data_IF_709340258289
#
_entry.id   IF_709340258289
#
_cell.length_a   1.000
_cell.length_b   1.000
_cell.length_c   1.000
_cell.angle_alpha   90.00
_cell.angle_beta   90.00
_cell.angle_gamma   90.00
#
_symmetry.space_group_name_H-M   'P 1'
#
loop_
_entity.id
_entity.type
_entity.pdbx_description
1 polymer ?
#
# COMPACT_ATOMS: atom_id res chain seq x y z
N UNK A 1 -4.68 -6.56 14.38
CA UNK A 1 -4.80 -5.75 15.52
C UNK A 1 -6.59 -5.55 15.66
N UNK A 2 -7.18 -6.48 16.42
CA UNK A 2 -8.88 -6.61 16.56
C UNK A 2 -9.01 -5.52 17.69
N UNK A 3 -8.94 -4.01 17.82
CA UNK A 3 -9.51 -3.23 18.02
C UNK A 3 -11.49 -3.85 18.79
N UNK A 4 -11.42 -4.42 19.67
CA UNK A 4 -12.14 -4.57 20.00
C UNK A 4 -13.14 -4.08 21.73
N UNK A 5 -12.77 -2.47 21.18
CA UNK A 5 -13.58 -1.63 21.85
C UNK A 5 -14.27 -0.95 21.37
N UNK A 6 -15.68 -2.05 20.80
CA UNK A 6 -17.04 -1.40 20.46
C UNK A 6 -17.31 -0.11 21.28
N UNK A 7 -16.86 1.21 20.80
CA UNK A 7 -17.54 2.38 21.40
C UNK A 7 -18.74 1.91 21.61
N UNK A 8 -19.89 1.57 22.33
CA UNK A 8 -21.27 2.34 22.68
C UNK A 8 -21.52 3.46 22.98
N UNK A 9 -21.29 4.35 22.05
CA UNK A 9 -22.13 5.57 22.32
C UNK A 9 -23.78 5.34 22.43
N UNK A 10 -23.79 5.23 23.36
CA UNK A 10 -25.20 5.51 24.14
C UNK A 10 -25.37 6.50 23.94
N UNK A 11 -26.55 7.11 23.05
CA UNK A 11 -27.38 8.48 23.66
C UNK A 11 -28.49 8.31 24.11
N UNK A 12 -28.05 8.94 25.51
CA UNK A 12 -29.52 8.90 26.33
C UNK A 12 -29.98 10.40 26.01
N UNK A 13 -30.82 9.69 25.83
CA UNK A 13 -31.97 11.27 25.39
C UNK A 13 -32.67 11.10 27.04
N UNK A 14 -32.58 12.31 27.43
CA UNK A 14 -33.30 13.11 28.03
C UNK A 14 -33.63 12.79 29.36
N UNK A 15 -33.36 12.78 30.58
CA UNK A 15 -33.87 12.34 31.66
C UNK A 15 -32.82 13.31 32.97
N UNK A 16 -33.38 13.77 33.66
CA UNK A 16 -33.01 14.70 34.86
C UNK A 16 -33.25 13.05 35.61
N UNK A 17 -31.98 12.68 36.42
CA UNK A 17 -31.65 11.73 37.43
C UNK A 17 -30.90 12.00 37.95
N UNK A 18 -30.66 11.91 39.32
CA UNK A 18 -29.66 12.17 40.08
C UNK A 18 -28.03 11.73 40.00
N UNK A 19 -27.28 13.10 40.21
CA UNK A 19 -26.16 12.54 39.92
C UNK A 19 -25.09 11.02 40.48
N UNK A 20 -26.13 10.86 41.92
CA UNK A 20 -25.46 10.02 42.65
C UNK A 20 -25.22 8.67 42.02
N UNK A 21 -26.20 7.57 40.96
CA UNK A 21 -25.44 6.80 40.58
C UNK A 21 -24.92 6.60 38.77
N UNK A 22 -24.64 7.54 38.72
CA UNK A 22 -23.56 7.77 37.60
C UNK A 22 -22.13 7.27 38.05
N UNK A 23 -21.86 8.03 39.36
CA UNK A 23 -20.33 7.91 39.75
C UNK A 23 -20.51 6.08 40.85
N UNK A 24 -21.73 5.91 41.31
CA UNK A 24 -21.66 4.73 41.73
C UNK A 24 -21.21 3.56 40.69
N UNK A 25 -21.57 3.99 39.78
CA UNK A 25 -21.51 3.11 38.69
C UNK A 25 -19.85 3.07 37.57
N UNK A 26 -18.98 3.99 38.25
CA UNK A 26 -17.96 4.41 37.40
C UNK A 26 -17.01 4.16 38.55
N UNK A 27 -17.36 4.18 39.96
CA UNK A 27 -16.60 3.40 40.80
C UNK A 27 -16.62 1.96 41.36
N UNK A 28 -17.68 1.46 40.61
CA UNK A 28 -17.86 0.36 40.56
C UNK A 28 -17.03 -0.46 39.21
N UNK A 29 -17.00 0.29 38.03
CA UNK A 29 -15.95 0.43 36.92
C UNK A 29 -14.75 0.28 36.93
N UNK A 30 -14.38 0.57 38.01
CA UNK A 30 -12.58 0.95 38.54
C UNK A 30 -12.03 -0.37 38.98
N UNK A 31 -12.67 -1.16 39.38
CA UNK A 31 -12.43 -2.41 40.62
C UNK A 31 -11.53 -1.92 41.76
N UNK A 32 -12.15 -0.61 42.18
CA UNK A 32 -11.30 0.41 43.55
C UNK A 32 -11.79 0.04 44.71
N UNK A 33 -13.25 -1.08 44.24
CA UNK A 33 -14.47 -0.65 45.47
C UNK A 33 -15.13 0.43 45.90
N UNK A 34 -15.83 0.69 46.44
CA UNK A 34 -16.46 2.00 47.06
C UNK A 34 -15.54 2.54 48.52
N UNK A 35 -15.06 3.56 48.56
CA UNK A 35 -14.55 4.49 49.43
C UNK A 35 -15.08 4.32 50.91
N UNK A 36 -14.84 3.97 52.11
CA UNK A 36 -15.06 3.51 53.30
C UNK A 36 -15.02 5.26 53.49
N UNK A 37 -16.32 5.86 53.90
CA UNK A 37 -16.21 7.09 54.83
C UNK A 37 -15.15 8.05 54.36
N UNK A 38 -15.58 8.78 52.78
CA UNK A 38 -15.22 10.29 52.12
C UNK A 38 -16.01 11.03 52.55
N UNK A 39 -15.30 12.37 53.13
CA UNK A 39 -16.13 13.85 53.13
C UNK A 39 -17.03 14.06 51.69
N UNK A 40 -17.86 14.71 52.28
CA UNK A 40 -18.85 15.52 51.15
C UNK A 40 -17.95 16.13 50.38
N UNK A 41 -17.59 16.84 50.87
CA UNK A 41 -16.52 17.99 50.03
C UNK A 41 -15.54 16.99 49.17
N UNK A 42 -15.31 15.97 49.67
CA UNK A 42 -14.11 15.01 48.51
C UNK A 42 -15.07 14.60 47.08
N UNK A 43 -16.28 14.28 48.02
CA UNK A 43 -17.28 13.73 46.83
C UNK A 43 -17.93 14.69 45.74
N UNK A 44 -17.44 15.53 45.89
CA UNK A 44 -18.05 17.23 45.16
C UNK A 44 -16.70 17.48 44.47
N UNK A 45 -15.69 17.53 45.30
CA UNK A 45 -14.74 17.78 44.65
C UNK A 45 -14.29 16.63 42.69
N UNK A 46 -14.60 15.54 43.80
CA UNK A 46 -14.11 14.05 42.65
C UNK A 46 -15.49 14.11 41.45
N UNK A 47 -16.93 14.37 42.02
CA UNK A 47 -17.94 14.67 40.86
C UNK A 47 -17.95 15.55 40.06
N UNK A 48 -17.06 16.60 39.88
CA UNK A 48 -16.52 18.09 39.91
C UNK A 48 -16.05 17.63 38.48
N UNK A 49 -14.53 16.69 38.81
CA UNK A 49 -13.17 16.30 38.40
C UNK A 49 -13.94 15.06 36.92
N UNK A 50 -15.16 14.30 37.20
CA UNK A 50 -15.75 13.56 36.27
C UNK A 50 -16.43 14.59 35.42
N UNK A 51 -17.26 15.43 35.78
CA UNK A 51 -18.13 16.32 34.98
C UNK A 51 -17.17 17.01 34.03
N UNK A 52 -16.10 17.59 34.52
CA UNK A 52 -14.75 18.17 33.75
C UNK A 52 -14.46 17.22 32.17
N UNK A 53 -13.86 15.92 32.91
CA UNK A 53 -13.60 15.02 31.97
C UNK A 53 -14.49 14.76 30.77
N UNK A 54 -15.73 14.39 31.05
CA UNK A 54 -16.90 13.96 30.40
C UNK A 54 -17.04 15.27 29.13
N UNK A 55 -16.95 16.73 29.72
CA UNK A 55 -17.04 17.48 28.58
C UNK A 55 -15.24 17.60 28.03
N UNK A 56 -14.60 17.02 28.25
CA UNK A 56 -13.27 17.27 27.54
C UNK A 56 -12.15 18.03 28.30
N UNK A 57 -12.84 18.76 29.00
CA UNK A 57 -11.82 19.72 29.90
C UNK A 57 -11.03 19.32 31.27
N UNK A 58 -9.86 18.50 30.61
CA UNK A 58 -9.08 17.75 31.09
C UNK A 58 -7.96 18.62 31.94
N UNK A 59 -8.23 19.53 31.89
CA UNK A 59 -6.72 20.35 33.01
C UNK A 59 -8.06 20.61 33.81
N UNK A 60 -9.25 21.10 33.66
CA UNK A 60 -10.03 21.56 35.01
C UNK A 60 -10.27 20.35 35.96
N UNK A 61 -10.47 18.80 35.01
CA UNK A 61 -10.38 17.91 35.67
C UNK A 61 -9.36 17.33 36.64
N UNK A 62 -8.25 17.83 36.15
CA UNK A 62 -7.06 17.63 37.05
C UNK A 62 -7.05 18.59 38.19
N UNK A 63 -7.48 20.05 37.92
CA UNK A 63 -8.04 20.55 39.11
C UNK A 63 -8.71 20.57 40.30
N UNK A 64 -9.25 19.75 39.59
CA UNK A 64 -10.61 19.20 40.50
C UNK A 64 -10.12 18.15 40.95
N UNK A 65 -9.30 17.14 41.08
CA UNK A 65 -9.10 16.23 41.53
C UNK A 65 -7.49 16.38 42.55
N UNK A 66 -7.47 17.19 42.28
CA UNK A 66 -6.08 18.04 43.11
C UNK A 66 -6.84 18.11 45.17
N UNK A 67 -7.74 18.82 44.13
CA UNK A 67 -9.12 19.10 45.71
C UNK A 67 -9.74 17.99 46.35
N UNK A 68 -10.09 17.11 45.65
CA UNK A 68 -10.57 15.77 45.78
C UNK A 68 -9.31 15.34 46.79
N UNK A 69 -8.05 14.94 46.23
CA UNK A 69 -6.94 14.50 46.35
C UNK A 69 -6.82 14.92 47.84
N UNK A 70 -6.82 16.31 48.60
CA UNK A 70 -6.40 17.08 49.43
C UNK A 70 -7.77 16.63 50.44
N UNK A 71 -8.54 16.67 50.04
CA UNK A 71 -10.21 15.85 51.22
C UNK A 71 -10.55 14.74 51.03
N UNK A 72 -9.02 13.71 50.83
CA UNK A 72 -9.99 12.18 50.82
C UNK A 72 -9.13 11.69 52.44
N UNK A 73 -8.69 13.27 53.26
CA UNK A 73 -7.82 12.56 54.32
C UNK A 73 -7.45 11.32 54.97
N UNK A 74 -6.99 11.07 53.76
CA UNK A 74 -5.68 9.94 53.74
C UNK A 74 -6.39 8.44 53.66
N UNK A 75 -7.51 8.62 53.02
CA UNK A 75 -8.13 7.25 52.50
C UNK A 75 -7.32 6.98 51.62
N UNK A 76 -6.92 5.77 51.84
CA UNK A 76 -6.07 5.25 50.35
C UNK A 76 -6.90 4.55 49.08
N UNK A 77 -7.91 4.52 49.41
CA UNK A 77 -8.76 3.51 48.52
C UNK A 77 -9.22 4.89 47.49
N UNK A 78 -9.96 6.31 48.50
CA UNK A 78 -9.87 7.02 47.89
C UNK A 78 -8.93 7.70 47.07
N UNK A 79 -7.76 7.70 47.31
CA UNK A 79 -6.51 8.51 46.47
C UNK A 79 -6.25 7.56 45.49
N UNK A 80 -6.22 5.92 45.73
CA UNK A 80 -6.41 5.04 44.66
C UNK A 80 -6.69 5.38 43.58
N UNK A 81 -8.55 5.61 43.51
CA UNK A 81 -9.35 6.42 43.03
C UNK A 81 -8.78 7.67 42.21
N UNK A 82 -8.60 8.76 42.80
CA UNK A 82 -8.30 9.80 42.38
C UNK A 82 -6.98 9.87 41.58
N UNK A 83 -5.92 8.99 41.81
CA UNK A 83 -4.23 8.94 40.88
C UNK A 83 -4.99 7.87 39.74
N UNK A 84 -5.84 6.86 39.93
CA UNK A 84 -6.42 7.13 38.31
C UNK A 84 -7.13 7.57 37.89
N UNK A 85 -7.96 8.57 38.21
CA UNK A 85 -8.73 9.71 37.34
C UNK A 85 -7.43 10.55 36.67
N UNK A 86 -6.22 10.60 37.71
CA UNK A 86 -5.31 11.66 37.06
C UNK A 86 -5.09 11.07 35.93
N UNK A 87 -4.09 9.84 35.92
CA UNK A 87 -3.09 9.34 34.59
C UNK A 87 -4.28 9.30 33.84
N UNK A 88 -5.68 8.80 33.80
CA UNK A 88 -6.72 9.14 32.47
C UNK A 88 -6.65 10.14 32.02
N UNK A 89 -6.65 11.46 32.89
CA UNK A 89 -7.00 13.07 32.11
C UNK A 89 -5.48 13.32 31.59
N UNK A 90 -4.20 13.09 32.24
CA UNK A 90 -3.07 12.91 31.94
C UNK A 90 -2.77 12.70 30.20
N UNK A 91 -3.22 11.37 30.36
CA UNK A 91 -2.87 10.58 29.03
C UNK A 91 -3.57 11.55 28.10
N UNK A 92 -5.18 11.37 28.18
CA UNK A 92 -5.66 12.72 27.09
C UNK A 92 -4.72 14.03 26.81
N UNK A 93 -4.42 14.59 27.60
CA UNK A 93 -3.18 15.85 27.93
C UNK A 93 -1.41 15.30 27.39
N UNK A 94 -1.65 14.46 27.26
CA UNK A 94 -0.25 13.70 26.68
C UNK A 94 0.89 13.79 27.96
N UNK A 95 0.54 14.02 29.00
CA UNK A 95 1.55 14.26 30.45
C UNK A 95 1.75 12.68 30.44
N UNK A 96 2.64 11.91 30.00
CA UNK A 96 2.73 10.50 30.03
C UNK A 96 3.38 10.26 31.21
N UNK A 97 4.18 10.62 31.44
CA UNK A 97 5.18 10.82 32.79
C UNK A 97 4.53 10.66 34.17
N UNK A 98 3.55 11.86 34.61
CA UNK A 98 2.81 12.06 35.24
C UNK A 98 2.20 10.97 35.14
N UNK A 99 1.51 10.12 34.61
CA UNK A 99 0.54 9.52 34.18
C UNK A 99 0.91 7.97 34.58
N UNK A 100 2.07 7.60 34.39
CA UNK A 100 2.86 6.47 34.56
C UNK A 100 3.12 6.41 36.28
N UNK A 101 3.50 7.40 36.74
CA UNK A 101 3.56 7.88 38.31
C UNK A 101 2.16 7.15 39.07
N UNK A 102 1.20 7.89 38.80
CA UNK A 102 -0.36 8.00 39.13
C UNK A 102 -0.90 6.51 38.83
N UNK A 103 -0.84 5.77 37.62
CA UNK A 103 -0.85 4.08 37.79
C UNK A 103 0.09 3.34 38.64
N UNK A 104 1.33 3.59 39.03
CA UNK A 104 2.06 2.82 39.72
C UNK A 104 2.24 3.13 40.59
N UNK A 105 1.35 4.48 41.40
CA UNK A 105 0.82 4.60 42.41
C UNK A 105 -0.54 3.52 42.72
N UNK A 106 -0.99 3.25 42.42
CA UNK A 106 -2.57 2.17 42.32
C UNK A 106 -1.97 1.59 42.73
N UNK A 107 -1.06 0.93 41.79
CA UNK A 107 -0.50 -0.74 41.60
C UNK A 107 0.10 -1.15 42.42
N UNK A 108 0.63 -0.41 43.38
CA UNK A 108 1.65 -0.33 44.99
C UNK A 108 0.47 -0.67 45.72
N UNK A 109 -0.51 -0.24 45.77
CA UNK A 109 -1.57 -1.01 46.45
C UNK A 109 -2.17 -1.93 46.05
N UNK A 110 -3.06 -2.09 45.03
CA UNK A 110 -3.78 -3.02 44.33
C UNK A 110 -2.94 -3.99 43.11
N UNK A 111 -1.81 -4.66 43.26
CA UNK A 111 -1.18 -5.13 42.14
C UNK A 111 -1.60 -6.32 41.13
N UNK A 112 -3.20 -6.56 41.57
CA UNK A 112 -3.66 -6.94 40.44
C UNK A 112 -4.61 -5.99 39.90
N UNK A 113 -5.10 -4.96 40.55
CA UNK A 113 -5.86 -4.02 39.27
C UNK A 113 -5.77 -4.75 38.19
N UNK A 114 -6.90 -4.75 37.18
CA UNK A 114 -7.00 -5.19 35.72
C UNK A 114 -6.89 -4.13 34.71
N UNK A 115 -7.77 -3.23 35.79
CA UNK A 115 -8.21 -1.67 34.74
C UNK A 115 -6.87 -0.95 34.72
N UNK A 116 -6.46 -0.51 35.91
CA UNK A 116 -5.25 -0.28 36.15
C UNK A 116 -3.69 -0.60 35.12
N UNK A 117 -3.69 -2.02 35.37
CA UNK A 117 -2.89 -2.83 34.39
C UNK A 117 -2.53 -2.59 32.67
N UNK A 118 -4.13 -2.74 32.34
CA UNK A 118 -4.49 -2.31 31.24
C UNK A 118 -4.19 -0.83 30.90
N UNK A 119 -4.01 -0.16 31.44
CA UNK A 119 -4.65 1.55 31.11
C UNK A 119 -2.48 1.18 30.93
N UNK A 120 -1.88 0.98 32.05
CA UNK A 120 -0.45 1.45 31.98
C UNK A 120 0.40 0.38 31.00
N UNK A 121 -0.45 -0.74 30.45
CA UNK A 121 -0.01 -1.37 29.22
C UNK A 121 -0.39 -0.52 27.86
N UNK A 122 -1.56 -0.16 27.45
CA UNK A 122 -1.59 0.85 26.67
C UNK A 122 -0.57 1.72 26.77
N UNK A 123 -0.58 2.95 28.17
CA UNK A 123 0.63 3.60 27.72
C UNK A 123 1.71 3.26 27.37
N UNK A 124 2.59 2.45 27.84
CA UNK A 124 3.44 1.78 27.64
C UNK A 124 3.28 1.57 25.70
N UNK A 125 2.83 0.95 25.40
CA UNK A 125 2.37 0.62 24.04
C UNK A 125 2.22 2.15 23.08
N UNK A 126 1.63 3.00 23.45
CA UNK A 126 1.30 4.04 23.27
C UNK A 126 2.81 4.82 23.09
N UNK A 127 3.60 4.69 23.97
CA UNK A 127 4.97 5.74 24.22
C UNK A 127 6.15 4.33 23.91
N UNK A 128 5.71 3.75 23.30
CA UNK A 128 6.70 2.91 22.78
C UNK A 128 7.97 1.95 23.66
N UNK A 129 7.41 1.83 24.60
CA UNK A 129 8.43 1.59 26.19
C UNK A 129 7.90 -0.10 25.86
N UNK A 130 7.81 -1.13 24.80
CA UNK A 130 7.88 -2.22 24.74
C UNK A 130 7.99 -2.90 25.97
N UNK A 131 9.41 -3.17 26.27
CA UNK A 131 9.62 -3.90 27.37
C UNK A 131 9.22 -4.01 29.05
N UNK A 132 8.77 -2.67 29.16
CA UNK A 132 7.72 -2.50 30.48
C UNK A 132 6.55 -3.04 29.81
N UNK A 133 5.89 -2.90 28.52
CA UNK A 133 4.47 -3.28 27.89
C UNK A 133 4.72 -5.03 28.62
N UNK A 134 5.56 -5.71 27.87
CA UNK A 134 5.80 -6.90 28.41
C UNK A 134 5.62 -7.72 29.55
N UNK A 135 6.60 -6.46 30.59
CA UNK A 135 6.04 -6.87 31.78
C UNK A 135 4.33 -7.26 32.02
N UNK A 136 3.63 -5.90 31.84
CA UNK A 136 2.56 -5.61 32.46
C UNK A 136 1.76 -7.06 31.15
N UNK A 137 1.80 -7.08 30.26
CA UNK A 137 1.44 -7.94 29.15
C UNK A 137 1.07 -9.36 30.16
N UNK A 138 2.29 -10.27 30.50
CA UNK A 138 1.99 -11.22 31.13
C UNK A 138 1.21 -11.21 32.76
N UNK A 139 1.12 -10.12 33.15
CA UNK A 139 0.23 -10.43 34.06
C UNK A 139 -1.09 -10.19 33.63
N UNK A 140 -1.28 -9.91 32.63
CA UNK A 140 -2.95 -9.56 31.99
C UNK A 140 -3.42 -10.88 31.42
N UNK A 141 -2.69 -11.64 30.72
CA UNK A 141 -2.76 -12.74 30.23
C UNK A 141 -3.13 -13.82 31.48
N UNK A 142 -3.17 -13.42 32.81
CA UNK A 142 -3.97 -14.16 33.86
C UNK A 142 -5.75 -13.89 34.46
N UNK A 143 -5.82 -12.82 33.48
CA UNK A 143 -7.57 -12.11 33.25
C UNK A 143 -7.56 -12.54 31.70
N UNK A 144 -7.24 -12.52 30.80
CA UNK A 144 -7.89 -12.98 29.79
C UNK A 144 -6.12 -13.37 28.53
N UNK A 145 -6.98 -14.51 28.14
CA UNK A 145 -5.41 -15.11 27.63
C UNK A 145 -5.22 -14.86 26.04
N UNK A 146 -6.04 -13.52 25.56
CA UNK A 146 -6.48 -13.37 24.22
C UNK A 146 -5.04 -12.34 24.23
N UNK A 147 -4.64 -11.67 24.99
CA UNK A 147 -3.42 -11.21 25.68
C UNK A 147 -2.27 -11.93 25.28
N UNK A 148 -1.97 -13.21 25.22
CA UNK A 148 -0.54 -14.10 24.43
C UNK A 148 -0.58 -13.47 22.95
N UNK A 149 -1.77 -12.89 22.27
CA UNK A 149 -1.32 -12.28 20.76
C UNK A 149 -0.61 -11.45 21.04
N UNK A 150 -1.00 -10.08 21.60
CA UNK A 150 -0.31 -9.03 22.37
C UNK A 150 1.33 -9.65 22.51
N UNK A 151 1.47 -10.21 23.76
CA UNK A 151 2.77 -10.70 24.09
C UNK A 151 3.74 -10.74 22.54
N UNK A 152 2.85 -11.85 21.66
CA UNK A 152 3.53 -12.46 20.30
C UNK A 152 4.05 -10.68 19.44
N UNK A 153 3.44 -10.35 19.71
CA UNK A 153 3.27 -8.55 19.23
C UNK A 153 4.69 -8.41 19.78
N UNK A 154 4.52 -8.10 20.88
CA UNK A 154 5.45 -7.25 21.67
C UNK A 154 6.92 -7.97 21.23
N UNK A 155 7.18 -9.25 21.70
CA UNK A 155 7.98 -10.08 20.72
C UNK A 155 8.72 -9.61 19.62
N UNK A 156 7.90 -9.48 18.69
CA UNK A 156 8.29 -9.16 17.78
C UNK A 156 8.48 -7.84 17.30
N UNK A 157 8.51 -6.70 18.26
CA UNK A 157 8.55 -5.33 18.04
C UNK A 157 9.95 -5.21 19.01
N UNK A 158 10.02 -6.05 19.73
CA UNK A 158 11.69 -6.14 20.80
C UNK A 158 12.43 -7.09 20.27
N UNK A 159 12.33 -7.49 18.82
CA UNK A 159 13.30 -8.50 18.07
C UNK A 159 13.59 -9.56 18.83
N UNK A 160 12.48 -9.82 19.57
CA UNK A 160 12.76 -11.40 20.34
C UNK A 160 11.94 -11.76 19.19
N UNK A 161 12.17 -12.62 18.53
CA UNK A 161 11.70 -13.40 17.42
C UNK A 161 11.88 -14.89 17.47
N UNK A 162 12.47 -15.47 17.69
CA UNK A 162 12.40 -16.98 18.75
C UNK A 162 11.29 -17.16 19.53
N UNK A 163 11.29 -15.74 20.41
CA UNK A 163 9.94 -16.24 21.82
C UNK A 163 8.10 -15.92 20.78
N UNK A 164 8.55 -14.87 20.26
CA UNK A 164 7.23 -14.76 19.51
C UNK A 164 7.29 -15.92 18.32
N UNK A 165 8.12 -16.22 17.76
CA UNK A 165 7.53 -17.79 16.79
C UNK A 165 7.00 -18.81 17.76
N UNK A 166 8.03 -19.10 18.51
CA UNK A 166 7.34 -20.40 19.52
C UNK A 166 5.93 -20.09 20.11
N UNK A 167 5.48 -18.63 20.70
CA UNK A 167 4.20 -18.67 21.28
C UNK A 167 3.41 -18.39 20.11
N UNK A 168 3.76 -17.89 18.90
CA UNK A 168 2.59 -18.06 17.69
C UNK A 168 2.48 -19.33 17.53
N UNK A 169 3.38 -20.56 17.01
CA UNK A 169 3.45 -22.09 17.58
C UNK A 169 2.21 -22.36 18.18
N UNK A 170 2.56 -22.17 19.56
CA UNK A 170 1.58 -22.67 20.71
C UNK A 170 -0.24 -22.33 20.38
N UNK A 171 0.02 -21.06 20.23
CA UNK A 171 -1.50 -20.08 19.83
C UNK A 171 -1.93 -21.32 18.88
N UNK A 172 -1.11 -21.16 17.67
CA UNK A 172 -1.28 -21.93 16.41
C UNK A 172 -2.34 -23.72 16.81
N UNK A 173 -1.25 -24.57 17.55
CA UNK A 173 -1.81 -25.56 18.09
C UNK A 173 -2.97 -25.11 19.11
N UNK A 174 -3.68 -24.53 20.01
CA UNK A 174 -3.78 -24.34 20.99
C UNK A 174 -5.38 -24.16 20.62
N UNK A 175 -5.87 -22.56 19.42
CA UNK A 175 -6.83 -22.10 19.10
C UNK A 175 -6.88 -21.75 17.52
N UNK A 176 -6.01 -23.16 16.56
CA UNK A 176 -6.17 -23.05 15.13
C UNK A 176 -5.52 -21.70 14.37
N UNK A 177 -6.20 -21.97 13.40
CA UNK A 177 -5.01 -20.68 12.28
C UNK A 177 -5.80 -19.40 12.68
N UNK A 178 -4.62 -18.22 12.91
CA UNK A 178 -5.57 -17.04 12.29
C UNK A 178 -5.27 -16.38 11.34
N UNK A 179 -5.94 -15.31 11.00
CA UNK A 179 -5.33 -14.29 9.70
C UNK A 179 -3.81 -13.51 10.24
N UNK A 180 -4.51 -12.82 11.79
CA UNK A 180 -3.58 -12.02 12.34
C UNK A 180 -2.02 -12.70 12.63
N UNK A 181 -2.33 -13.77 13.34
CA UNK A 181 -1.02 -14.90 13.90
C UNK A 181 -0.15 -15.25 12.08
N UNK A 182 -0.61 -15.43 11.32
CA UNK A 182 -0.30 -16.14 10.22
C UNK A 182 0.34 -14.55 9.45
N UNK A 183 0.01 -13.38 9.30
CA UNK A 183 0.91 -12.44 8.97
C UNK A 183 2.00 -11.81 9.83
N UNK A 184 1.99 -12.08 10.77
CA UNK A 184 2.79 -11.95 12.21
C UNK A 184 4.03 -12.60 12.16
N UNK A 185 3.58 -14.02 11.58
CA UNK A 185 5.11 -14.80 11.59
C UNK A 185 5.31 -14.67 10.35
N UNK A 186 4.88 -14.41 8.91
CA UNK A 186 5.34 -14.02 7.83
C UNK A 186 6.18 -12.50 8.05
N UNK A 187 5.87 -11.90 8.97
CA UNK A 187 6.41 -10.18 8.99
C UNK A 187 7.83 -10.87 9.70
N UNK A 188 8.06 -11.45 10.59
CA UNK A 188 9.10 -11.81 11.52
C UNK A 188 10.19 -12.75 10.49
N UNK A 189 9.33 -14.18 9.54
CA UNK A 189 10.27 -14.20 8.90
C UNK A 189 11.27 -13.23 7.37
N UNK A 190 10.28 -12.77 7.29
CA UNK A 190 10.64 -11.36 6.25
C UNK A 190 12.10 -10.50 6.84
N UNK A 191 11.41 -10.25 8.21
CA UNK A 191 12.39 -9.34 8.95
C UNK A 191 13.59 -10.20 9.39
N UNK A 192 13.98 -11.45 9.62
CA UNK A 192 14.96 -12.11 10.07
C UNK A 192 15.47 -12.80 8.35
N UNK A 193 14.92 -12.58 7.47
CA UNK A 193 15.65 -13.23 6.61
C UNK A 193 15.38 -15.16 6.37
N UNK A 194 14.63 -15.27 7.36
CA UNK A 194 14.53 -16.62 7.91
C UNK A 194 13.36 -17.56 6.72
N UNK A 195 13.68 -17.62 5.82
CA UNK A 195 13.06 -18.15 5.05
C UNK A 195 12.73 -19.66 4.87
N UNK A 196 14.06 -20.56 5.22
CA UNK A 196 13.82 -21.78 5.51
C UNK A 196 12.90 -22.48 6.60
N UNK A 197 12.69 -21.25 7.60
CA UNK A 197 11.54 -21.63 8.64
C UNK A 197 10.17 -21.31 7.95
N UNK A 198 10.22 -20.27 7.20
CA UNK A 198 9.27 -19.95 6.04
C UNK A 198 8.24 -21.55 5.51
N UNK A 199 9.17 -21.83 4.97
CA UNK A 199 9.23 -23.30 4.34
C UNK A 199 8.83 -24.31 5.04
N UNK A 200 9.68 -24.55 6.22
CA UNK A 200 9.10 -25.48 7.32
C UNK A 200 7.96 -25.52 8.03
N UNK A 201 7.45 -24.35 8.04
CA UNK A 201 6.10 -23.77 8.41
C UNK A 201 4.89 -24.16 7.54
N UNK A 202 5.50 -23.87 6.14
CA UNK A 202 4.52 -24.03 5.10
C UNK A 202 4.62 -25.40 4.53
N UNK A 203 5.68 -26.29 5.01
CA UNK A 203 5.64 -27.71 4.76
C UNK A 203 4.71 -28.76 5.77
N UNK A 204 4.74 -28.19 7.12
CA UNK A 204 3.90 -28.72 8.38
C UNK A 204 2.23 -28.21 7.63
N UNK A 205 1.67 -27.29 7.26
CA UNK A 205 0.75 -26.67 7.16
C UNK A 205 -0.12 -27.69 5.64
N UNK A 206 1.15 -27.65 4.69
CA UNK A 206 0.38 -28.59 3.56
C UNK A 206 0.58 -29.87 4.40
N UNK A 207 1.06 -30.43 5.44
CA UNK A 207 1.14 -31.71 5.79
C UNK A 207 -0.04 -31.77 6.15
N UNK A 208 -0.62 -31.44 7.31
CA UNK A 208 -1.69 -30.98 7.79
C UNK A 208 -3.05 -30.71 7.14
N UNK A 209 -2.81 -29.84 6.14
CA UNK A 209 -4.15 -29.35 5.32
C UNK A 209 -3.75 -29.62 4.38
N UNK A 210 -3.75 -31.00 3.45
CA UNK A 210 -3.39 -31.04 2.02
C UNK A 210 -4.50 -31.14 0.63
N UNK A 211 -5.82 -30.41 1.54
CA UNK A 211 -6.85 -30.47 0.32
C UNK A 211 -6.28 -28.41 0.93
N UNK A 212 -5.83 -28.02 1.03
CA UNK A 212 -5.34 -26.30 0.98
C UNK A 212 -4.79 -26.05 -0.16
N UNK A 213 -5.16 -25.67 -1.42
CA UNK A 213 -4.05 -25.24 -2.95
C UNK A 213 -3.35 -23.95 -2.69
N UNK A 214 -4.02 -23.16 -1.40
CA UNK A 214 -3.23 -21.81 -1.11
C UNK A 214 -1.68 -22.34 -0.64
N UNK A 215 -1.68 -23.42 -0.26
CA UNK A 215 -0.15 -23.73 0.65
C UNK A 215 0.47 -24.76 -0.31
N UNK A 216 0.43 -25.17 -1.53
CA UNK A 216 1.22 -25.37 -2.37
C UNK A 216 1.50 -24.12 -3.05
N UNK A 217 0.36 -23.09 -3.38
CA UNK A 217 1.25 -21.85 -4.15
C UNK A 217 2.12 -21.09 -3.30
N UNK A 218 1.85 -21.19 -2.12
CA UNK A 218 2.89 -20.45 -0.66
C UNK A 218 3.68 -21.20 -1.04
N UNK A 219 4.36 -22.77 -1.08
CA UNK A 219 5.71 -23.07 -1.08
C UNK A 219 6.12 -23.02 -2.40
N UNK A 220 5.44 -22.89 -3.23
CA UNK A 220 6.23 -22.59 -4.70
C UNK A 220 6.79 -21.59 -4.83
N UNK A 221 6.00 -20.08 -4.10
CA UNK A 221 6.76 -19.14 -4.21
C UNK A 221 8.04 -18.85 -3.24
N UNK A 222 7.90 -19.51 -2.01
CA UNK A 222 8.91 -19.61 -1.05
C UNK A 222 10.26 -20.50 -1.60
N UNK A 223 9.83 -21.81 -2.26
CA UNK A 223 11.06 -22.40 -2.81
C UNK A 223 11.53 -21.78 -4.11
N UNK A 224 10.81 -20.62 -5.09
CA UNK A 224 11.54 -19.86 -6.27
C UNK A 224 12.00 -19.05 -5.40
N UNK A 225 11.97 -17.75 -4.01
CA UNK A 225 12.23 -17.06 -3.83
C UNK A 225 13.64 -17.60 -3.21
N UNK A 226 13.56 -18.55 -2.38
CA UNK A 226 14.68 -19.40 -1.79
C UNK A 226 15.37 -20.33 -2.83
N UNK A 227 15.94 -19.81 -4.23
CA UNK A 227 16.43 -20.24 -5.17
C UNK A 227 16.44 -21.80 -5.37
N UNK A 228 15.53 -22.32 -4.99
CA UNK A 228 14.81 -23.33 -5.25
C UNK A 228 13.99 -23.98 -6.43
N UNK A 229 14.33 -23.74 -7.49
CA UNK A 229 13.06 -24.06 -8.56
C UNK A 229 13.01 -25.06 -8.76
N UNK A 230 13.61 -26.30 -8.68
CA UNK A 230 13.27 -27.61 -8.81
C UNK A 230 12.26 -27.94 -7.73
N UNK A 231 12.54 -27.54 -6.31
CA UNK A 231 11.07 -28.20 -5.49
C UNK A 231 9.99 -27.28 -5.87
N UNK A 232 10.37 -25.66 -6.45
CA UNK A 232 9.18 -25.00 -6.79
C UNK A 232 8.16 -25.60 -7.71
N UNK A 233 9.24 -26.25 -8.73
CA UNK A 233 8.62 -26.80 -9.91
C UNK A 233 7.64 -28.45 -9.70
N UNK A 234 8.73 -29.14 -8.84
CA UNK A 234 7.87 -30.49 -8.15
C UNK A 234 6.65 -30.07 -7.76
N UNK A 235 6.54 -29.12 -6.63
CA UNK A 235 5.24 -28.66 -5.77
C UNK A 235 4.14 -27.82 -6.81
N UNK A 236 4.49 -27.19 -7.94
CA UNK A 236 3.50 -27.03 -8.85
C UNK A 236 2.78 -28.04 -9.70
N UNK A 237 3.95 -28.99 -10.08
CA UNK A 237 3.24 -30.64 -10.59
C UNK A 237 2.61 -31.31 -9.65
N UNK A 238 2.79 -31.06 -8.43
CA UNK A 238 1.86 -31.75 -7.33
C UNK A 238 0.49 -31.39 -7.12
N UNK A 239 0.63 -29.96 -7.52
CA UNK A 239 -0.47 -29.25 -7.29
C UNK A 239 -1.45 -29.75 -8.13
N UNK A 240 -0.51 -29.17 -9.26
CA UNK A 240 -1.64 -29.53 -10.58
C UNK A 240 -2.38 -31.07 -10.81
N UNK A 241 -1.63 -32.30 -10.22
CA UNK A 241 -2.54 -33.14 -10.35
C UNK A 241 -3.15 -33.69 -9.43
N UNK A 242 -3.41 -33.00 -7.99
CA UNK A 242 -4.41 -33.24 -6.63
C UNK A 242 -5.21 -31.85 -6.90
N UNK A 243 -5.18 -30.67 -7.83
CA UNK A 243 -6.40 -29.78 -8.26
C UNK A 243 -6.16 -29.84 -9.53
N UNK A 244 -6.88 -30.34 -10.53
CA UNK A 244 -6.45 -30.81 -11.96
C UNK A 244 -7.69 -29.31 -12.60
N UNK A 245 -8.17 -28.95 -11.83
CA UNK A 245 -8.48 -27.49 -11.70
C UNK A 245 -8.02 -26.17 -11.68
N UNK A 246 -7.42 -26.50 -10.83
CA UNK A 246 -6.35 -25.35 -10.72
C UNK A 246 -5.80 -24.34 -11.96
N UNK A 247 -6.53 -23.17 -11.72
CA UNK A 247 -5.96 -22.03 -12.59
C UNK A 247 -4.83 -20.97 -12.27
N UNK A 248 -4.21 -21.50 -10.88
CA UNK A 248 -3.73 -20.32 -9.97
C UNK A 248 -2.24 -20.89 -10.62
N UNK A 249 -2.24 -22.23 -10.47
CA UNK A 249 -0.98 -22.93 -10.76
C UNK A 249 -0.43 -22.74 -12.24
N UNK A 250 -1.37 -22.50 -13.00
CA UNK A 250 -0.64 -21.68 -14.23
C UNK A 250 0.21 -20.42 -14.64
N UNK A 251 0.08 -19.75 -13.37
CA UNK A 251 1.02 -18.54 -13.50
C UNK A 251 2.49 -18.92 -13.20
N UNK A 252 2.60 -20.27 -12.47
CA UNK A 252 4.02 -20.61 -11.77
C UNK A 252 4.68 -21.24 -13.21
N UNK A 253 3.74 -22.38 -13.35
CA UNK A 253 3.94 -23.64 -14.44
C UNK A 253 4.40 -23.01 -15.91
N UNK A 254 3.87 -21.96 -16.16
CA UNK A 254 4.52 -21.42 -17.75
C UNK A 254 6.00 -20.86 -17.24
N UNK A 255 6.35 -20.10 -16.49
CA UNK A 255 7.90 -19.33 -15.75
C UNK A 255 8.50 -21.03 -16.35
N UNK A 256 8.10 -22.05 -15.26
CA UNK A 256 9.14 -23.39 -15.15
C UNK A 256 8.97 -23.81 -16.11
N UNK A 257 7.92 -23.79 -17.41
CA UNK A 257 8.13 -24.56 -18.96
C UNK A 257 9.14 -23.69 -19.75
N UNK A 258 9.01 -22.01 -19.54
CA UNK A 258 10.10 -21.69 -20.32
C UNK A 258 11.63 -21.97 -19.92
N UNK A 259 11.92 -22.28 -18.72
CA UNK A 259 12.89 -22.13 -17.85
C UNK A 259 13.64 -23.31 -18.27
N UNK A 260 13.08 -24.38 -18.53
CA UNK A 260 13.12 -25.60 -19.29
C UNK A 260 12.74 -25.75 -20.55
N UNK A 261 12.72 -24.76 -21.21
CA UNK A 261 12.84 -24.74 -22.70
C UNK A 261 11.54 -25.93 -23.35
N UNK A 262 10.75 -25.72 -22.54
CA UNK A 262 9.25 -26.69 -22.69
C UNK A 262 8.48 -25.46 -23.33
N UNK A 263 8.56 -25.66 -24.90
CA UNK A 263 7.61 -24.21 -25.59
C UNK A 263 6.83 -24.55 -25.49
N UNK A 264 6.24 -26.13 -25.71
CA UNK A 264 4.66 -26.19 -25.86
C UNK A 264 3.57 -26.54 -24.26
N UNK A 265 4.55 -26.69 -23.37
CA UNK A 265 4.30 -26.77 -21.73
C UNK A 265 3.91 -24.88 -21.41
N UNK A 266 4.90 -24.04 -21.74
CA UNK A 266 4.74 -23.01 -21.47
C UNK A 266 3.59 -22.24 -22.43
N UNK A 267 2.95 -22.87 -23.51
CA UNK A 267 1.73 -21.53 -24.16
C UNK A 267 0.71 -22.07 -23.68
N UNK A 268 0.72 -23.94 -23.15
CA UNK A 268 -0.63 -24.24 -23.13
C UNK A 268 -1.28 -23.50 -21.18
N UNK A 269 -0.01 -23.20 -21.17
CA UNK A 269 -0.39 -22.69 -19.57
C UNK A 269 -0.20 -21.37 -19.71
N UNK A 270 0.19 -20.61 -20.75
CA UNK A 270 -0.36 -19.46 -20.70
C UNK A 270 -1.99 -19.16 -21.17
N UNK A 271 -1.95 -19.93 -22.00
CA UNK A 271 -3.67 -19.79 -22.67
C UNK A 271 -4.23 -19.99 -21.78
N UNK A 272 -4.16 -20.75 -20.54
CA UNK A 272 -4.83 -21.11 -19.50
C UNK A 272 -5.05 -19.59 -18.83
N UNK A 273 -4.55 -19.23 -18.54
CA UNK A 273 -4.02 -18.24 -17.82
C UNK A 273 -4.68 -16.79 -18.53
N UNK A 274 -4.47 -16.56 -20.20
CA UNK A 274 -5.18 -15.21 -20.75
C UNK A 274 -6.86 -15.90 -20.82
N UNK A 275 -7.73 -17.24 -20.67
CA UNK A 275 -8.80 -17.69 -20.88
C UNK A 275 -9.26 -17.59 -19.52
N UNK A 276 -8.81 -17.24 -18.22
CA UNK A 276 -9.40 -16.99 -17.31
C UNK A 276 -10.30 -16.38 -16.68
N UNK A 277 -11.27 -16.27 -15.57
CA UNK A 277 -11.86 -15.32 -15.17
C UNK A 277 -11.95 -14.71 -13.34
N UNK A 278 -10.89 -16.23 -12.99
CA UNK A 278 -10.27 -16.03 -11.48
C UNK A 278 -9.09 -15.53 -11.71
N UNK A 279 -8.21 -15.67 -12.50
CA UNK A 279 -6.87 -14.65 -12.29
C UNK A 279 -7.31 -13.26 -12.70
N UNK A 280 -6.41 -12.35 -11.52
CA UNK A 280 -6.11 -10.98 -11.64
C UNK A 280 -6.06 -10.55 -13.21
N UNK A 281 -6.40 -9.69 -13.90
CA UNK A 281 -5.90 -8.73 -15.11
C UNK A 281 -4.73 -8.58 -15.18
N UNK A 282 -4.46 -7.44 -14.25
CA UNK A 282 -3.13 -7.28 -14.00
C UNK A 282 -2.31 -8.64 -13.99
N UNK A 283 -2.49 -9.50 -13.44
CA UNK A 283 -1.53 -10.96 -13.53
C UNK A 283 -1.70 -11.39 -14.78
N UNK A 284 -2.78 -11.46 -15.38
CA UNK A 284 -2.50 -11.46 -16.91
C UNK A 284 -1.75 -10.46 -18.11
N UNK A 285 -1.80 -9.45 -17.51
CA UNK A 285 -0.95 -8.38 -18.68
C UNK A 285 0.54 -8.62 -18.40
N UNK A 286 0.78 -9.02 -16.97
CA UNK A 286 2.47 -9.92 -17.03
C UNK A 286 2.84 -10.97 -17.42
N UNK A 287 1.81 -11.82 -17.58
CA UNK A 287 1.85 -13.29 -18.71
C UNK A 287 2.16 -12.81 -20.24
N UNK A 288 0.86 -11.66 -20.56
CA UNK A 288 0.92 -10.98 -21.89
C UNK A 288 2.35 -10.71 -22.06
N UNK A 289 3.31 -9.49 -20.98
CA UNK A 289 4.53 -9.26 -21.30
C UNK A 289 5.53 -10.57 -22.19
N UNK A 290 5.46 -11.50 -21.01
CA UNK A 290 6.56 -12.42 -20.60
C UNK A 290 5.83 -13.14 -22.29
N UNK A 291 4.54 -13.62 -22.60
CA UNK A 291 4.41 -13.98 -24.00
C UNK A 291 4.56 -13.32 -25.52
N UNK A 292 4.71 -12.20 -25.28
CA UNK A 292 5.16 -10.82 -26.17
C UNK A 292 6.32 -11.54 -26.35
N UNK A 293 7.65 -11.29 -25.50
CA UNK A 293 8.40 -11.87 -25.45
C UNK A 293 8.95 -12.97 -25.98
N UNK A 294 8.23 -14.33 -25.46
CA UNK A 294 8.55 -15.26 -26.12
C UNK A 294 8.27 -15.99 -27.43
N UNK A 295 7.02 -15.06 -28.08
CA UNK A 295 6.94 -15.14 -29.06
C UNK A 295 8.04 -14.72 -30.54
N UNK A 296 8.45 -13.28 -29.57
CA UNK A 296 9.96 -13.13 -30.29
C UNK A 296 11.09 -14.03 -30.66
N UNK A 297 11.09 -15.04 -29.45
CA UNK A 297 12.32 -15.92 -29.61
C UNK A 297 11.60 -17.17 -30.28
N UNK A 298 10.48 -17.30 -30.59
CA UNK A 298 10.18 -18.45 -31.05
C UNK A 298 9.29 -18.11 -32.15
N UNK A 299 9.54 -17.84 -33.75
CA UNK A 299 8.07 -17.04 -34.62
C UNK A 299 7.86 -18.29 -34.91
N UNK A 300 7.19 -19.28 -34.32
CA UNK A 300 6.77 -20.59 -35.06
C UNK A 300 5.30 -20.56 -34.17
N UNK A 301 5.37 -19.31 -32.99
CA UNK A 301 3.93 -19.35 -32.46
C UNK A 301 3.54 -17.69 -32.80
N UNK A 302 3.97 -17.13 -33.83
CA UNK A 302 3.40 -15.71 -34.25
C UNK A 302 1.83 -15.86 -34.57
N UNK A 303 1.08 -16.97 -35.07
CA UNK A 303 -0.46 -17.63 -35.60
C UNK A 303 -1.10 -17.38 -34.11
N UNK A 304 -0.18 -17.97 -33.04
CA UNK A 304 -0.99 -17.77 -31.61
C UNK A 304 -0.92 -16.66 -31.44
N UNK A 305 -0.38 -15.65 -31.49
CA UNK A 305 -0.29 -13.78 -31.10
C UNK A 305 -1.62 -13.36 -31.09
N UNK A 306 -2.35 -13.48 -32.42
CA UNK A 306 -3.48 -12.74 -33.14
C UNK A 306 -4.17 -13.64 -32.63
N UNK A 307 -4.74 -14.69 -32.22
CA UNK A 307 -5.70 -14.85 -31.14
C UNK A 307 -5.79 -14.44 -29.97
N UNK A 308 -4.64 -14.46 -29.39
CA UNK A 308 -4.37 -13.68 -27.99
C UNK A 308 -4.75 -12.18 -28.28
N UNK A 309 -4.05 -11.40 -28.65
CA UNK A 309 -4.42 -10.70 -28.78
C UNK A 309 -5.98 -9.89 -29.06
N UNK A 310 -6.49 -10.64 -29.97
CA UNK A 310 -8.09 -10.99 -29.96
C UNK A 310 -8.96 -10.59 -28.56
N UNK A 311 -8.08 -11.44 -27.52
CA UNK A 311 -8.72 -11.96 -25.96
C UNK A 311 -8.68 -10.50 -25.36
N UNK A 312 -7.34 -10.06 -25.71
CA UNK A 312 -6.92 -8.38 -24.81
C UNK A 312 -7.83 -7.35 -25.68
N UNK A 313 -7.91 -7.53 -27.15
CA UNK A 313 -8.58 -6.00 -27.40
C UNK A 313 -9.94 -5.73 -26.78
N UNK A 314 -10.45 -6.55 -26.29
CA UNK A 314 -12.30 -6.18 -25.67
C UNK A 314 -11.87 -5.86 -24.19
N UNK A 315 -10.40 -6.05 -23.88
CA UNK A 315 -10.48 -5.21 -22.35
C UNK A 315 -10.37 -3.79 -23.03
N UNK A 316 -10.68 -3.12 -21.73
CA UNK A 316 -11.06 -1.20 -21.50
C UNK A 316 -9.99 -0.92 -20.83
N UNK A 317 -8.45 -1.15 -21.14
CA UNK A 317 -7.58 -0.86 -20.87
C UNK A 317 -6.33 -0.45 -21.61
N UNK A 318 -5.92 0.87 -21.44
CA UNK A 318 -4.83 1.47 -22.12
C UNK A 318 -3.35 0.51 -21.80
N UNK A 319 -3.09 0.29 -21.29
CA UNK A 319 -1.64 -0.25 -20.85
C UNK A 319 -1.54 -1.71 -21.49
N UNK A 320 -2.58 -2.11 -21.70
CA UNK A 320 -2.58 -3.58 -22.60
C UNK A 320 -2.30 -3.38 -23.70
N UNK A 321 -2.82 -2.23 -24.71
CA UNK A 321 -2.71 -1.68 -26.07
C UNK A 321 -1.33 -1.30 -25.99
N UNK A 322 -0.77 -0.14 -24.96
CA UNK A 322 0.63 -0.23 -25.21
C UNK A 322 1.63 -0.94 -25.30
N UNK A 323 1.46 -2.52 -24.45
CA UNK A 323 2.44 -3.47 -24.31
C UNK A 323 2.44 -4.37 -25.87
N UNK A 324 0.82 -4.11 -26.13
CA UNK A 324 1.07 -5.03 -27.68
C UNK A 324 1.62 -3.97 -28.49
N UNK A 325 1.34 -2.69 -28.51
CA UNK A 325 1.75 -1.65 -29.66
C UNK A 325 3.42 -1.85 -29.50
N UNK A 326 4.17 -1.83 -28.04
CA UNK A 326 5.44 -1.94 -28.13
C UNK A 326 6.15 -3.02 -28.71
N UNK A 327 5.75 -4.21 -28.45
CA UNK A 327 6.00 -5.65 -29.39
C UNK A 327 5.78 -5.26 -30.85
N UNK A 328 5.03 -4.72 -31.37
CA UNK A 328 5.04 -4.82 -32.67
C UNK A 328 5.76 -3.82 -33.26
N UNK A 329 6.22 -2.53 -32.84
CA UNK A 329 7.17 -1.39 -32.59
C UNK A 329 8.79 -1.58 -32.97
N UNK A 330 9.02 -3.03 -31.48
CA UNK A 330 10.14 -3.49 -31.36
C UNK A 330 10.44 -4.86 -32.66
N UNK A 331 9.24 -4.77 -33.51
CA UNK A 331 9.34 -5.65 -34.85
C UNK A 331 9.72 -4.80 -35.89
N UNK A 332 9.41 -3.87 -35.59
CA UNK A 332 9.84 -2.71 -36.98
C UNK A 332 8.55 -3.02 -37.78
N UNK A 333 7.21 -3.21 -37.28
CA UNK A 333 5.87 -3.06 -37.38
C UNK A 333 4.83 -1.86 -37.28
N UNK A 334 5.90 -0.55 -37.54
CA UNK A 334 4.88 0.65 -37.10
C UNK A 334 3.77 0.85 -37.64
N UNK A 335 2.82 0.02 -38.21
CA UNK A 335 2.05 -0.07 -38.59
C UNK A 335 0.72 -0.35 -37.65
N UNK A 336 0.95 -1.57 -37.39
CA UNK A 336 0.25 -2.77 -36.21
C UNK A 336 0.78 -1.57 -35.04
N UNK A 337 1.88 -1.19 -34.99
CA UNK A 337 2.04 -0.46 -33.83
C UNK A 337 1.40 0.73 -33.62
N UNK A 338 1.32 1.91 -34.29
CA UNK A 338 0.18 2.83 -34.36
C UNK A 338 -1.23 2.38 -34.30
N UNK A 339 -1.75 1.53 -34.90
CA UNK A 339 -3.24 0.89 -34.58
C UNK A 339 -3.34 0.51 -33.41
N UNK A 340 -2.70 -0.66 -32.23
CA UNK A 340 -3.01 -0.63 -31.02
C UNK A 340 -2.22 0.56 -30.35
N UNK A 341 -1.75 1.28 -30.36
CA UNK A 341 -1.46 2.91 -29.79
C UNK A 341 -2.50 3.26 -29.77
N UNK A 342 -2.94 3.75 -31.01
CA UNK A 342 -4.71 4.78 -31.46
C UNK A 342 -5.71 3.99 -30.50
N UNK A 343 -5.63 2.66 -30.50
CA UNK A 343 -6.64 1.92 -29.68
C UNK A 343 -6.53 2.08 -27.80
N UNK A 344 -5.29 2.22 -27.48
CA UNK A 344 -5.28 2.49 -25.91
C UNK A 344 -5.46 4.00 -25.52
N UNK A 345 -5.40 4.90 -26.87
CA UNK A 345 -6.02 6.39 -26.70
C UNK A 345 -7.47 6.34 -26.15
N UNK A 346 -8.04 5.34 -26.81
CA UNK A 346 -9.70 5.41 -27.00
C UNK A 346 -10.34 4.96 -25.74
N UNK A 347 -9.10 4.20 -24.91
CA UNK A 347 -10.01 3.94 -24.12
C UNK A 347 -9.43 4.31 -22.50
N UNK A 348 -8.06 5.04 -23.03
CA UNK A 348 -7.15 5.53 -21.85
C UNK A 348 -6.40 6.89 -22.45
N UNK A 349 -7.59 7.71 -22.09
CA UNK A 349 -6.92 8.92 -23.43
C UNK A 349 -6.16 9.69 -22.64
N UNK A 350 -5.80 9.79 -21.39
CA UNK A 350 -5.31 10.55 -20.31
C UNK A 350 -3.58 9.59 -20.46
N UNK A 351 -3.72 8.88 -20.82
CA UNK A 351 -2.36 7.92 -21.14
C UNK A 351 -1.00 8.61 -21.75
N UNK A 352 -0.15 9.41 -20.79
CA UNK A 352 1.03 10.21 -21.75
C UNK A 352 1.70 9.62 -22.66
N UNK A 353 2.19 8.16 -22.32
CA UNK A 353 3.06 7.08 -23.18
C UNK A 353 2.45 7.15 -24.26
N UNK A 354 0.96 6.86 -24.24
CA UNK A 354 0.49 6.61 -25.34
C UNK A 354 0.15 7.51 -26.54
N UNK A 355 -0.22 9.11 -26.00
CA UNK A 355 -0.53 10.22 -26.67
C UNK A 355 0.99 9.77 -27.29
N UNK A 356 2.12 10.35 -26.77
CA UNK A 356 3.22 10.38 -27.23
C UNK A 356 3.94 9.69 -28.46
N UNK A 357 3.24 8.17 -28.25
CA UNK A 357 3.95 7.19 -28.84
C UNK A 357 3.25 7.38 -30.31
N UNK A 358 2.28 7.66 -30.10
CA UNK A 358 0.66 7.68 -31.47
C UNK A 358 1.13 8.92 -32.52
N UNK A 359 1.88 9.74 -31.37
CA UNK A 359 2.16 11.33 -31.97
C UNK A 359 2.97 11.15 -33.04
N UNK A 360 4.47 10.22 -32.10
CA UNK A 360 5.52 10.29 -32.88
C UNK A 360 5.36 9.33 -34.05
N UNK A 361 4.93 8.69 -34.39
CA UNK A 361 4.00 7.45 -35.31
C UNK A 361 3.43 8.22 -36.27
N UNK A 362 2.49 8.71 -36.02
CA UNK A 362 1.56 9.59 -36.98
C UNK A 362 2.22 10.92 -37.93
N UNK A 363 3.32 11.05 -36.79
CA UNK A 363 4.06 12.39 -37.82
C UNK A 363 5.53 11.17 -38.38
N UNK A 364 5.82 10.39 -38.05
CA UNK A 364 7.04 9.13 -39.32
C UNK A 364 5.77 9.18 -40.58
N UNK A 365 4.57 8.49 -39.88
CA UNK A 365 3.18 8.18 -41.19
C UNK A 365 3.09 9.54 -42.38
N UNK A 366 3.68 10.20 -42.05
CA UNK A 366 3.03 12.23 -42.64
C UNK A 366 1.56 12.46 -42.28
N UNK A 367 1.10 11.76 -41.01
CA UNK A 367 -0.43 12.09 -40.93
C UNK A 367 -0.47 13.38 -40.01
N UNK A 368 -0.22 14.37 -40.69
CA UNK A 368 0.62 15.61 -39.91
C UNK A 368 -0.88 16.03 -39.53
N UNK A 369 -2.22 15.81 -40.44
CA UNK A 369 -3.48 16.55 -39.59
C UNK A 369 -3.99 15.89 -38.21
N UNK A 370 -3.39 14.48 -38.31
CA UNK A 370 -4.32 13.59 -37.00
C UNK A 370 -2.82 14.49 -36.00
N UNK A 371 -1.71 14.60 -36.18
CA UNK A 371 -0.82 14.37 -35.35
C UNK A 371 -0.78 16.20 -34.52
N UNK A 372 -1.63 16.87 -35.67
CA UNK A 372 -1.65 18.19 -35.02
C UNK A 372 -2.73 18.09 -33.95
N UNK A 373 -4.03 17.24 -34.68
CA UNK A 373 -5.15 17.51 -34.04
C UNK A 373 -4.99 17.20 -32.12
N UNK A 374 -4.00 15.48 -32.55
CA UNK A 374 -4.28 14.86 -31.35
C UNK A 374 -3.16 16.15 -30.42
N UNK A 375 -2.33 16.63 -30.65
CA UNK A 375 -1.27 17.17 -30.03
C UNK A 375 -1.65 18.55 -29.22
N UNK A 376 -2.71 18.65 -30.20
CA UNK A 376 -3.88 19.88 -29.37
C UNK A 376 -4.55 19.21 -28.37
N UNK A 377 -5.36 18.74 -28.42
CA UNK A 377 -5.98 17.87 -27.36
C UNK A 377 -5.48 17.53 -26.31
N UNK A 378 -3.90 16.84 -26.58
CA UNK A 378 -3.48 16.51 -25.29
C UNK A 378 -2.69 17.57 -24.63
N UNK A 379 -2.81 18.77 -24.82
CA UNK A 379 -2.05 19.70 -24.47
C UNK A 379 -2.87 20.51 -23.34
N UNK A 380 -4.44 20.17 -23.75
CA UNK A 380 -5.57 20.33 -23.05
C UNK A 380 -5.53 19.57 -21.62
N UNK A 381 -5.07 18.20 -21.73
CA UNK A 381 -4.57 17.48 -20.42
C UNK A 381 -3.28 17.72 -19.63
N UNK A 382 -2.62 17.65 -20.59
CA UNK A 382 -0.70 18.22 -20.47
C UNK A 382 -0.06 19.05 -20.78
N UNK A 383 -0.74 20.09 -20.22
CA UNK A 383 -0.35 22.01 -20.11
C UNK A 383 1.55 21.87 -20.28
N UNK A 384 2.06 21.46 -19.15
CA UNK A 384 3.77 21.70 -18.73
C UNK A 384 4.51 20.79 -19.80
N UNK A 385 3.71 20.00 -20.85
CA UNK A 385 4.81 18.79 -21.22
C UNK A 385 5.09 19.64 -22.65
N UNK A 386 7.01 19.61 -22.62
CA UNK A 386 7.03 20.62 -23.48
C UNK A 386 6.90 19.43 -24.98
N UNK A 387 7.23 18.22 -24.90
CA UNK A 387 7.24 17.41 -25.81
C UNK A 387 6.33 17.69 -26.73
N UNK A 388 5.08 17.81 -26.14
CA UNK A 388 3.33 17.74 -27.05
C UNK A 388 4.02 19.11 -28.07
N UNK A 389 4.17 20.53 -27.23
CA UNK A 389 4.31 21.26 -27.66
C UNK A 389 5.66 21.53 -29.22
N UNK A 390 6.81 20.64 -28.98
CA UNK A 390 7.38 20.01 -30.34
C UNK A 390 6.62 19.08 -31.32
N UNK A 391 6.04 18.50 -31.11
CA UNK A 391 5.52 17.69 -31.68
C UNK A 391 4.33 18.14 -32.38
N UNK A 392 3.23 19.29 -31.94
CA UNK A 392 2.34 20.36 -32.19
C UNK A 392 3.14 20.87 -33.50
N UNK A 393 3.96 21.57 -33.13
CA UNK A 393 4.96 22.01 -34.00
C UNK A 393 5.75 21.58 -35.39
N UNK A 394 5.96 20.19 -35.27
CA UNK A 394 6.31 19.53 -36.19
C UNK A 394 5.52 19.46 -36.93
N UNK A 395 4.35 19.34 -36.69
CA UNK A 395 2.89 18.60 -37.56
C UNK A 395 2.65 20.27 -38.20
N UNK A 396 2.25 21.16 -37.28
CA UNK A 396 2.00 22.73 -38.00
C UNK A 396 2.80 22.94 -39.16
N UNK A 397 4.65 22.96 -39.05
CA UNK A 397 5.29 23.11 -39.90
C UNK A 397 5.34 22.38 -40.99
N UNK A 398 5.02 20.91 -41.11
CA UNK A 398 4.59 20.21 -42.50
C UNK A 398 3.17 20.64 -43.27
N UNK A 399 2.17 20.84 -42.32
CA UNK A 399 0.92 21.83 -43.09
C UNK A 399 1.25 23.21 -43.33
N UNK A 400 2.90 23.48 -43.19
CA UNK A 400 2.87 25.41 -43.63
C UNK A 400 2.13 26.42 -42.81
N UNK A 401 1.77 25.61 -41.70
CA UNK A 401 0.91 26.73 -40.29
C UNK A 401 2.43 26.91 -39.66
N UNK A 402 2.88 27.72 -40.11
CA UNK A 402 4.37 28.16 -39.65
C UNK A 402 4.61 28.87 -38.14
N UNK A 403 3.21 29.98 -38.04
CA UNK A 403 2.69 30.68 -37.09
C UNK A 403 1.77 30.12 -35.79
N UNK A 404 1.71 28.99 -36.53
CA UNK A 404 0.77 28.00 -34.95
C UNK A 404 2.34 27.67 -34.70
N UNK A 405 2.81 26.93 -35.22
CA UNK A 405 4.03 26.36 -35.24
C UNK A 405 5.14 27.04 -34.35
N UNK A 406 5.68 28.47 -34.23
CA UNK A 406 6.07 29.48 -33.75
C UNK A 406 5.21 29.40 -32.37
N UNK A 407 4.45 29.67 -31.93
CA UNK A 407 3.27 29.92 -31.56
C UNK A 407 3.79 28.62 -30.23
N UNK A 408 3.52 27.13 -30.42
CA UNK A 408 3.60 26.26 -30.04
C UNK A 408 4.82 26.05 -29.56
N UNK A 409 6.05 25.86 -30.15
CA UNK A 409 7.33 26.31 -29.46
C UNK A 409 7.98 27.37 -28.53
N UNK A 410 7.31 28.45 -29.16
CA UNK A 410 7.68 29.28 -27.70
C UNK A 410 7.48 29.18 -26.96
N UNK A 411 5.83 28.52 -26.53
CA UNK A 411 4.76 28.55 -25.16
C UNK A 411 5.60 26.91 -24.93
N UNK A 412 5.91 25.73 -25.42
CA UNK A 412 6.81 25.12 -25.09
C UNK A 412 8.16 25.19 -24.46
N UNK A 413 9.11 26.01 -24.74
CA UNK A 413 10.36 26.68 -24.73
C UNK A 413 10.20 27.08 -22.72
N UNK A 414 8.89 27.71 -22.67
CA UNK A 414 8.93 28.39 -21.27
C UNK A 414 8.57 27.37 -20.26
N UNK A 415 8.11 26.29 -20.56
CA UNK A 415 8.29 24.94 -19.63
C UNK A 415 9.40 23.65 -20.07
N UNK A 416 10.12 24.14 -20.78
CA UNK A 416 11.21 23.23 -20.87
C UNK A 416 12.48 23.50 -20.01
N UNK A 417 12.59 22.00 -19.03
CA UNK A 417 14.07 22.30 -18.44
C UNK A 417 15.02 21.34 -18.24
N UNK A 418 16.39 21.74 -17.83
CA UNK A 418 17.32 21.20 -18.41
C UNK A 418 17.26 19.77 -19.15
N UNK A 419 17.64 20.10 -20.25
CA UNK A 419 17.04 19.00 -21.62
C UNK A 419 17.48 19.88 -22.89
N UNK A 420 18.64 19.87 -22.99
CA UNK A 420 19.46 20.48 -23.94
C UNK A 420 18.87 19.55 -25.25
N UNK A 421 18.91 18.57 -25.48
CA UNK A 421 18.70 17.65 -26.70
C UNK A 421 17.09 18.25 -26.86
N UNK A 422 16.18 18.13 -26.19
CA UNK A 422 14.72 18.73 -26.61
C UNK A 422 15.06 20.77 -27.13
N UNK A 423 15.86 20.94 -26.59
CA UNK A 423 15.50 22.24 -26.61
C UNK A 423 16.49 22.86 -27.90
N UNK A 424 17.45 21.97 -28.14
CA UNK A 424 18.01 21.99 -29.38
C UNK A 424 16.87 21.60 -31.04
N UNK A 425 16.18 20.46 -30.30
CA UNK A 425 14.96 20.52 -31.57
C UNK A 425 14.09 21.09 -31.42
N UNK A 426 13.82 22.19 -30.59
CA UNK A 426 12.89 23.16 -30.28
C UNK A 426 13.54 24.32 -31.48
N UNK A 427 14.68 24.86 -30.96
CA UNK A 427 15.32 25.16 -32.02
C UNK A 427 15.52 25.03 -33.37
N UNK A 428 15.74 24.17 -34.19
CA UNK A 428 15.37 23.24 -35.38
C UNK A 428 14.31 23.63 -35.62
N UNK A 429 13.37 23.66 -35.14
CA UNK A 429 11.74 23.29 -35.38
C UNK A 429 10.89 25.00 -35.58
N UNK A 430 11.95 25.92 -34.65
CA UNK A 430 11.64 27.44 -34.81
C UNK A 430 12.55 27.91 -36.29
N UNK A 431 13.50 27.42 -36.25
CA UNK A 431 14.43 27.60 -37.82
C UNK A 431 13.59 27.36 -39.44
N UNK A 432 13.02 25.99 -39.30
CA UNK A 432 12.09 25.99 -40.29
C UNK A 432 10.84 26.36 -40.56
N UNK A 433 10.31 26.95 -39.03
CA UNK A 433 8.68 27.18 -39.34
C UNK A 433 9.13 28.91 -39.81
N UNK A 434 10.15 29.79 -39.29
CA UNK A 434 10.80 31.15 -39.41
C UNK A 434 11.28 31.04 -41.70
N UNK A 435 12.07 30.18 -41.90
CA UNK A 435 12.21 29.97 -43.27
C UNK A 435 11.54 29.60 -43.84
N UNK A 436 9.74 29.22 -43.28
CA UNK A 436 8.70 29.04 -43.77
C UNK A 436 7.82 30.85 -44.10
N UNK A 437 8.26 31.43 -42.85
CA UNK A 437 7.56 32.36 -43.11
C UNK A 437 8.83 33.56 -43.78
N UNK A 438 9.88 33.41 -44.48
CA UNK A 438 10.43 33.86 -45.18
C UNK A 438 11.08 34.90 -44.38
N UNK A 439 11.18 34.75 -43.01
CA UNK A 439 12.06 35.58 -41.92
C UNK A 439 13.33 35.13 -42.08
N UNK A 440 14.30 34.67 -43.08
CA UNK A 440 15.89 34.59 -43.15
C UNK A 440 16.69 34.96 -42.10
N UNK A 441 16.28 36.15 -41.50
CA UNK A 441 17.43 36.75 -40.18
C UNK A 441 16.79 35.96 -39.07
N UNK A 442 15.45 35.66 -38.42
CA UNK A 442 15.31 34.53 -37.41
C UNK A 442 15.66 33.31 -37.96
N UNK A 443 15.76 32.82 -38.90
CA UNK A 443 15.58 31.17 -39.21
C UNK A 443 17.44 31.43 -38.92
N UNK A 444 17.98 32.01 -39.67
CA UNK A 444 19.71 31.76 -39.01
C UNK A 444 20.01 32.07 -37.86
N UNK A 445 19.05 33.17 -36.69
CA UNK A 445 19.77 32.82 -35.19
C UNK A 445 19.10 31.45 -34.92
N UNK A 446 17.95 31.32 -34.58
CA UNK A 446 17.92 30.12 -34.10
C UNK A 446 18.71 28.68 -34.71
N UNK A 447 18.96 28.75 -36.03
CA UNK A 447 19.60 27.65 -36.36
C UNK A 447 21.39 27.44 -35.73
N UNK A 448 21.60 29.03 -35.56
CA UNK A 448 22.55 28.61 -34.65
C UNK A 448 22.69 28.44 -33.43
N UNK A 449 21.51 28.89 -32.40
CA UNK A 449 21.46 28.75 -31.45
C UNK A 449 20.86 27.20 -31.47
N UNK A 450 20.58 26.35 -32.10
CA UNK A 450 20.82 25.05 -32.17
C UNK A 450 21.63 24.39 -32.83
N UNK A 451 23.31 24.91 -33.13
CA UNK A 451 24.14 24.28 -33.58
C UNK A 451 24.80 24.58 -31.92
N UNK A 452 24.86 26.05 -31.30
CA UNK A 452 25.79 25.87 -29.97
C UNK A 452 25.49 24.91 -29.04
N UNK A 453 24.02 24.21 -28.86
CA UNK A 453 23.85 23.04 -28.05
C UNK A 453 24.41 22.33 -27.77
N UNK A 454 25.23 21.63 -29.34
CA UNK A 454 26.30 20.13 -29.74
C UNK A 454 27.38 20.77 -29.16
N UNK A 455 28.33 21.62 -29.23
CA UNK A 455 29.16 22.04 -29.27
C UNK A 455 29.53 22.41 -27.21
N UNK A 456 28.86 22.29 -26.72
CA UNK A 456 28.68 22.85 -24.95
C UNK A 456 28.61 21.52 -24.30
N UNK A 457 28.19 20.63 -24.88
CA UNK A 457 28.76 18.81 -24.71
C UNK A 457 30.07 17.82 -24.62
#
# INVERSE_FOLDING_TARGET
MNFKHTVTVLLILGGFFAPRALVAQEIATTGLGEPQEVSDAFLESFYEALKQKSIENYTLAITALEKAQKESGGNLQADAIVFFEFAKNQIKLKQYNQAEINLEKVLRQEPENQDVLETLYDLYYLTRDYNKAIVLVKKLIVFDQDYKEDLANLYQRTKQYEKALLLLEQLEESWGESVYRTALRKQIYRQTGNTLGAINNAEKKRKNNPANEREYLNLIYLYSENGNPEKAYQTALELQNKFPNSILVHLALYKFHLDQGNTKGAMASMKKVFNSRVIEKESQYKVLGDFLTFVQQNPQYQAELEGIVEVFSKDNNGQVFEKIADYYLSKGNKELALTFYQKGIEVDSDNFSLLKNTLLLQLEFNSFVAAKNLSASSLEVFPAQPVLYLLNAKANNNLQGFKAAINALETGLDYLFDNAELEKEFYEQLAVAYTGLGNTIKAANFAKKAAEILDSN
#
